data_IF_126891428940
#
_entry.id   IF_126891428940
#
_cell.length_a   1.000
_cell.length_b   1.000
_cell.length_c   1.000
_cell.angle_alpha   90.00
_cell.angle_beta   90.00
_cell.angle_gamma   90.00
#
_symmetry.space_group_name_H-M   'P 1'
#
loop_
_entity.id
_entity.type
_entity.pdbx_description
1 polymer ?
#
# COMPACT_ATOMS: atom_id res chain seq x y z
N UNK A 1 6.40 -5.35 13.72
CA UNK A 1 7.07 -5.81 12.73
C UNK A 1 5.77 -6.05 11.17
N UNK A 2 6.39 -5.49 10.15
CA UNK A 2 5.67 -5.65 8.99
C UNK A 2 5.78 -6.48 8.00
N UNK A 3 5.04 -7.36 7.71
CA UNK A 3 5.51 -8.34 6.34
C UNK A 3 4.82 -8.40 5.27
N UNK A 4 4.82 -8.79 4.34
CA UNK A 4 3.99 -9.14 3.32
C UNK A 4 4.43 -10.75 3.44
N UNK A 5 3.61 -11.31 2.90
CA UNK A 5 3.55 -12.96 2.30
C UNK A 5 2.86 -13.29 1.09
N UNK A 6 2.93 -13.92 0.50
CA UNK A 6 2.83 -14.61 -0.95
C UNK A 6 2.39 -16.42 -1.02
N UNK A 7 1.37 -16.54 -1.28
CA UNK A 7 1.17 -17.89 -1.43
C UNK A 7 0.40 -18.07 -2.62
N UNK A 8 0.64 -19.93 -2.64
CA UNK A 8 -0.11 -20.18 -4.04
C UNK A 8 -1.10 -21.36 -3.44
N UNK A 9 -2.16 -21.46 -3.98
CA UNK A 9 -3.27 -21.93 -3.15
C UNK A 9 -3.85 -22.82 -4.39
N UNK A 10 -4.65 -24.20 -4.19
CA UNK A 10 -5.41 -25.23 -5.38
C UNK A 10 -4.81 -25.13 -6.78
N UNK A 11 -3.77 -26.18 -6.20
CA UNK A 11 -3.10 -26.14 -7.56
C UNK A 11 -2.28 -25.16 -8.34
N UNK A 12 -1.96 -24.23 -7.39
CA UNK A 12 -1.55 -23.22 -8.16
C UNK A 12 -2.09 -22.30 -9.35
N UNK A 13 -3.67 -22.51 -9.17
CA UNK A 13 -4.55 -21.26 -9.67
C UNK A 13 -4.65 -20.02 -8.99
N UNK A 14 -4.87 -20.27 -7.70
CA UNK A 14 -4.84 -18.83 -7.16
C UNK A 14 -4.02 -18.56 -6.31
N UNK A 15 -3.54 -17.12 -6.46
CA UNK A 15 -2.16 -16.49 -5.89
C UNK A 15 -2.79 -15.05 -4.25
N UNK A 16 -2.70 -15.55 -3.38
CA UNK A 16 -3.08 -15.03 -2.22
C UNK A 16 -2.06 -13.73 -1.92
N UNK A 17 -1.96 -12.51 -1.47
CA UNK A 17 -0.93 -11.98 -0.57
C UNK A 17 -1.61 -11.65 0.53
N UNK A 18 -0.96 -11.69 1.48
CA UNK A 18 -1.16 -10.81 3.13
C UNK A 18 -0.19 -10.13 3.54
N UNK A 19 -1.01 -9.00 4.33
CA UNK A 19 0.56 -7.94 4.38
C UNK A 19 -0.36 -7.42 5.73
N UNK A 20 0.93 -7.06 6.49
CA UNK A 20 0.58 -6.22 7.76
C UNK A 20 1.25 -4.83 7.42
N UNK A 21 0.93 -3.77 7.86
CA UNK A 21 1.59 -2.58 7.60
C UNK A 21 1.36 -1.63 8.62
N UNK A 22 0.77 -2.12 9.64
CA UNK A 22 0.50 -1.33 10.97
C UNK A 22 1.18 -0.22 11.37
N UNK A 23 2.89 -0.64 10.95
CA UNK A 23 3.63 0.12 11.48
C UNK A 23 4.27 1.74 10.16
N UNK A 24 3.85 0.79 8.93
CA UNK A 24 4.40 1.88 8.17
C UNK A 24 3.12 2.65 7.85
N UNK A 25 1.53 2.34 8.49
CA UNK A 25 0.68 3.46 8.20
C UNK A 25 0.86 4.36 9.18
N UNK A 26 0.99 3.97 10.47
CA UNK A 26 0.95 4.72 11.40
C UNK A 26 2.26 5.89 11.44
N UNK A 27 3.32 5.73 10.68
CA UNK A 27 4.69 6.65 10.75
C UNK A 27 4.06 7.33 9.52
N UNK A 28 3.68 7.07 8.19
CA UNK A 28 2.79 8.27 7.53
C UNK A 28 1.54 8.70 7.90
N UNK A 29 0.98 8.63 9.00
CA UNK A 29 -0.14 9.19 9.66
C UNK A 29 0.28 10.44 10.64
N UNK A 30 1.29 10.01 11.11
CA UNK A 30 2.59 10.87 11.93
C UNK A 30 3.44 11.56 11.30
N UNK A 31 3.63 11.26 10.17
CA UNK A 31 4.43 12.59 8.93
C UNK A 31 3.70 13.35 9.27
N UNK A 32 2.43 13.22 8.15
CA UNK A 32 1.65 14.01 7.70
C UNK A 32 0.54 14.87 8.48
N UNK A 33 0.10 14.61 9.86
CA UNK A 33 -0.60 14.65 11.09
C UNK A 33 -2.19 14.88 10.68
N UNK A 34 -2.63 13.38 10.36
CA UNK A 34 -3.70 13.37 9.47
C UNK A 34 -4.82 12.99 10.76
N UNK A 35 -5.69 13.92 9.73
CA UNK A 35 -7.13 12.89 10.78
C UNK A 35 -7.52 11.87 10.58
N UNK A 36 -8.49 11.27 11.26
CA UNK A 36 -8.76 9.31 11.54
C UNK A 36 -9.26 9.10 10.02
N UNK A 37 -10.47 10.06 9.66
CA UNK A 37 -10.71 9.90 8.15
C UNK A 37 -9.84 9.56 6.86
N UNK A 38 -8.56 10.47 7.06
CA UNK A 38 -7.65 10.53 5.94
C UNK A 38 -6.92 9.45 6.23
N UNK A 39 -6.78 9.10 7.18
CA UNK A 39 -5.75 8.17 7.68
C UNK A 39 -5.96 6.61 7.22
N UNK A 40 -7.36 6.76 7.55
CA UNK A 40 -8.38 5.13 7.00
C UNK A 40 -8.13 5.38 5.37
N UNK A 41 -8.09 6.23 4.80
CA UNK A 41 -7.67 6.46 3.58
C UNK A 41 -6.47 6.50 2.99
N UNK A 42 -5.27 7.02 3.53
CA UNK A 42 -4.32 6.42 2.90
C UNK A 42 -3.87 5.52 3.30
N UNK A 43 -3.82 4.82 4.60
CA UNK A 43 -3.32 3.46 5.18
C UNK A 43 -3.80 2.43 3.79
N UNK A 44 -5.62 2.36 3.81
CA UNK A 44 -5.78 1.20 2.56
C UNK A 44 -5.02 1.57 1.36
N UNK A 45 -4.69 2.98 1.21
CA UNK A 45 -3.71 3.43 -0.38
C UNK A 45 -2.74 2.64 -0.34
N UNK A 46 -1.71 2.81 0.66
CA UNK A 46 -0.35 2.32 0.65
C UNK A 46 -0.36 0.29 1.26
N UNK A 47 -1.27 0.25 1.96
CA UNK A 47 -0.91 -1.34 1.92
C UNK A 47 -1.47 -2.15 0.68
N UNK A 48 -2.95 -1.22 -0.20
CA UNK A 48 -2.87 -1.93 -1.78
C UNK A 48 -1.58 -1.33 -2.55
N UNK A 49 -0.71 -0.43 -2.85
CA UNK A 49 0.31 0.10 -3.35
C UNK A 49 1.44 -0.93 -2.95
N UNK A 50 1.52 -1.45 -2.13
CA UNK A 50 2.65 -2.36 -1.30
C UNK A 50 2.22 -4.26 -2.08
N UNK A 51 0.91 -4.18 -2.03
CA UNK A 51 0.30 -5.52 -2.57
C UNK A 51 0.69 -5.79 -4.06
N UNK A 52 0.68 -4.56 -4.65
CA UNK A 52 0.54 -4.19 -6.29
C UNK A 52 2.08 -4.32 -6.39
N UNK A 53 2.79 -3.66 -5.63
CA UNK A 53 3.97 -3.94 -5.75
C UNK A 53 4.50 -5.00 -5.96
N UNK A 54 4.89 -5.69 -4.65
CA UNK A 54 4.88 -6.82 -4.98
C UNK A 54 4.64 -7.60 -5.98
N UNK A 55 3.59 -7.44 -7.08
CA UNK A 55 3.71 -8.35 -8.06
C UNK A 55 4.07 -7.75 -9.09
N UNK A 56 5.18 -7.40 -9.39
CA UNK A 56 6.14 -6.22 -10.09
C UNK A 56 7.41 -7.39 -9.96
N UNK A 57 7.81 -6.92 -10.86
CA UNK A 57 9.43 -7.77 -11.49
C UNK A 57 10.52 -6.82 -11.54
N UNK A 58 11.80 -7.37 -11.64
CA UNK A 58 12.94 -6.29 -11.23
C UNK A 58 12.87 -5.32 -10.40
N UNK A 59 13.59 -4.13 -10.83
CA UNK A 59 13.05 -2.87 -10.13
C UNK A 59 11.76 -1.68 -10.61
N UNK A 60 11.39 -2.48 -11.02
CA UNK A 60 9.94 -1.61 -11.46
C UNK A 60 8.99 -0.82 -10.21
N UNK A 61 8.71 -0.05 -10.73
CA UNK A 61 7.47 0.85 -9.44
C UNK A 61 6.30 1.34 -10.23
N UNK A 62 5.88 1.33 -9.16
CA UNK A 62 4.30 2.17 -9.33
C UNK A 62 3.57 3.11 -8.29
N UNK A 63 2.88 4.00 -9.19
CA UNK A 63 2.39 5.40 -8.21
C UNK A 63 0.67 5.12 -8.65
N UNK A 64 0.28 4.41 -7.46
CA UNK A 64 -1.61 4.68 -7.31
C UNK A 64 -1.49 6.41 -7.10
N UNK A 65 -2.46 6.78 -7.57
CA UNK A 65 -3.36 8.15 -7.48
C UNK A 65 -4.98 8.16 -7.39
N UNK A 66 -5.61 8.75 -6.08
CA UNK A 66 -6.59 8.70 -6.09
C UNK A 66 -7.06 10.28 -6.00
N UNK A 67 -8.07 10.14 -7.09
CA UNK A 67 -8.64 11.55 -7.03
C UNK A 67 -9.88 11.56 -7.09
N UNK A 68 -10.74 11.43 -5.53
CA UNK A 68 -12.01 11.74 -5.56
C UNK A 68 -13.12 13.18 -5.52
N UNK A 69 -12.09 13.69 -6.13
CA UNK A 69 -12.49 15.35 -6.04
C UNK A 69 -13.37 15.91 -4.94
N UNK A 70 -13.05 15.57 -3.57
CA UNK A 70 -13.68 15.33 -2.23
C UNK A 70 -12.44 16.51 -1.66
N UNK A 71 -13.23 16.59 -0.20
CA UNK A 71 -12.38 17.45 0.29
C UNK A 71 -10.83 16.98 1.51
N UNK A 72 -10.80 15.71 1.13
CA UNK A 72 -9.80 14.75 1.15
C UNK A 72 -8.56 14.95 -0.08
N UNK A 73 -8.94 15.80 -1.20
CA UNK A 73 -8.04 16.23 -2.15
C UNK A 73 -7.19 14.74 -2.83
N UNK A 74 -5.94 15.29 -3.15
CA UNK A 74 -5.50 13.94 -3.75
C UNK A 74 -4.57 13.12 -2.91
N UNK A 75 -4.70 11.66 -2.92
CA UNK A 75 -3.67 10.90 -2.27
C UNK A 75 -3.14 9.79 -3.08
N UNK A 76 -1.97 10.26 -2.84
CA UNK A 76 -0.33 9.74 -4.44
C UNK A 76 -0.26 8.44 -2.90
N UNK A 77 0.52 7.56 -3.40
CA UNK A 77 1.36 5.97 -2.84
C UNK A 77 1.77 5.78 -3.96
N UNK A 78 3.52 5.58 -3.76
CA UNK A 78 4.73 4.82 -4.30
C UNK A 78 4.27 3.32 -3.53
N UNK A 79 4.50 2.96 -4.45
CA UNK A 79 5.58 1.18 -4.20
C UNK A 79 6.43 0.80 -5.46
N UNK A 80 7.26 0.02 -4.86
CA UNK A 80 8.26 -0.82 -5.44
C UNK A 80 8.29 -2.35 -5.41
N UNK A 81 8.91 -3.07 -6.47
CA UNK A 81 9.49 -4.09 -6.56
C UNK A 81 10.11 -4.64 -5.32
N UNK A 82 10.40 -4.19 -4.18
CA UNK A 82 11.36 -4.55 -3.13
C UNK A 82 10.19 -4.38 -2.17
N UNK A 83 9.13 -4.29 -1.66
CA UNK A 83 8.33 -4.07 -0.91
C UNK A 83 8.65 -2.63 0.13
N UNK A 84 8.91 -1.73 -0.73
CA UNK A 84 9.13 -0.18 -0.12
C UNK A 84 8.07 0.62 -0.47
N UNK A 85 7.08 1.06 0.32
CA UNK A 85 5.91 1.71 0.18
C UNK A 85 6.25 3.02 0.93
N UNK A 86 5.46 4.48 -0.22
CA UNK A 86 5.59 6.17 0.73
C UNK A 86 4.44 6.46 -0.18
N UNK A 87 3.64 7.75 0.50
CA UNK A 87 2.50 8.27 0.56
C UNK A 87 1.86 9.28 1.55
#
# INVERSE_FOLDING_TARGET
MDYLLKSLVNNRNVRCYLARTTNVCNKAIEIHDLWPSAASVLGKTLTITLMMGAMLKDEEALTVKIDGNGPIGLIIADGNARGEVRG
#
